data_IF_383895300330
#
_entry.id   IF_383895300330
#
_cell.length_a   1.000
_cell.length_b   1.000
_cell.length_c   1.000
_cell.angle_alpha   90.00
_cell.angle_beta   90.00
_cell.angle_gamma   90.00
#
_symmetry.space_group_name_H-M   'P 1'
#
loop_
_entity.id
_entity.type
_entity.pdbx_description
1 polymer ?
#
# COMPACT_ATOMS: atom_id res chain seq x y z
N UNK A 1 -1.68 10.42 -11.39
CA UNK A 1 -2.43 9.40 -12.45
C UNK A 1 -2.18 7.99 -12.18
N UNK A 2 -3.29 7.57 -12.18
CA UNK A 2 -3.04 6.12 -12.03
C UNK A 2 -2.05 4.50 -12.55
N UNK A 3 -1.68 4.83 -13.80
CA UNK A 3 -1.35 3.94 -14.76
C UNK A 3 0.15 3.88 -14.13
N UNK A 4 0.80 5.17 -13.85
CA UNK A 4 2.44 5.02 -13.56
C UNK A 4 2.86 4.77 -11.74
N UNK A 5 1.51 4.39 -10.51
CA UNK A 5 1.43 4.10 -9.11
C UNK A 5 0.99 2.44 -9.78
N UNK A 6 0.38 1.79 -10.49
CA UNK A 6 0.29 0.81 -10.97
C UNK A 6 1.68 0.25 -11.40
N UNK A 7 2.48 0.52 -12.40
CA UNK A 7 3.45 0.24 -12.81
C UNK A 7 4.61 0.01 -11.66
N UNK A 8 4.70 1.23 -10.88
CA UNK A 8 5.86 1.11 -9.79
C UNK A 8 5.35 -0.22 -8.50
N UNK A 9 3.60 -0.28 -8.70
CA UNK A 9 3.43 -1.52 -7.78
C UNK A 9 3.57 -2.83 -7.84
N UNK A 10 4.23 -3.52 -9.32
CA UNK A 10 4.36 -4.46 -9.70
C UNK A 10 5.26 -4.34 -9.57
N UNK A 11 6.64 -3.64 -9.59
CA UNK A 11 8.27 -3.95 -9.21
C UNK A 11 7.98 -3.78 -7.42
N UNK A 12 7.41 -2.79 -6.83
CA UNK A 12 7.52 -3.28 -5.69
C UNK A 12 7.40 -4.91 -4.84
N UNK A 13 6.09 -5.42 -5.93
CA UNK A 13 5.62 -6.87 -5.39
C UNK A 13 6.76 -7.61 -5.79
N UNK A 14 7.74 -7.59 -6.63
CA UNK A 14 9.15 -8.72 -7.01
C UNK A 14 9.91 -7.95 -6.41
N UNK A 15 10.57 -6.79 -5.62
CA UNK A 15 11.07 -6.26 -4.47
C UNK A 15 10.62 -7.31 -3.12
N UNK A 16 9.44 -7.03 -2.75
CA UNK A 16 9.02 -7.42 -1.27
C UNK A 16 9.43 -9.20 -1.40
N UNK A 17 8.70 -9.52 -2.53
CA UNK A 17 8.92 -10.95 -2.35
C UNK A 17 10.36 -11.46 -2.32
N UNK A 18 11.23 -10.94 -3.85
CA UNK A 18 12.97 -11.15 -3.20
C UNK A 18 13.57 -10.51 -1.69
N UNK A 19 13.29 -9.54 -1.13
CA UNK A 19 12.97 -9.47 0.07
C UNK A 19 12.44 -10.61 1.46
N UNK A 20 11.53 -11.04 1.09
CA UNK A 20 10.59 -12.12 2.03
C UNK A 20 10.15 -11.28 2.91
N UNK A 21 10.06 -9.71 2.47
CA UNK A 21 8.98 -9.05 3.68
C UNK A 21 7.68 -9.25 3.10
N UNK A 22 6.91 -8.66 4.69
CA UNK A 22 5.75 -8.17 3.95
C UNK A 22 5.17 -6.52 3.38
N UNK A 23 4.27 -6.88 2.12
CA UNK A 23 4.34 -5.71 1.40
C UNK A 23 2.80 -4.90 2.02
N UNK A 24 3.23 -3.89 2.59
CA UNK A 24 2.21 -2.79 2.77
C UNK A 24 1.56 -2.08 1.41
N UNK A 25 0.65 -2.36 1.14
CA UNK A 25 -0.70 -2.49 -0.36
C UNK A 25 -1.24 -1.01 -0.09
N UNK A 26 -0.13 0.24 -0.52
CA UNK A 26 -0.25 1.33 -0.59
C UNK A 26 -1.74 2.37 -1.16
N UNK A 27 -2.71 3.38 -0.33
CA UNK A 27 -3.71 3.56 -0.75
C UNK A 27 -3.12 4.27 -2.30
N UNK A 28 -4.06 4.33 -3.49
CA UNK A 28 -4.12 4.77 -4.70
C UNK A 28 -4.52 6.06 -4.36
N UNK A 29 -3.18 6.85 -5.14
CA UNK A 29 -3.45 8.68 -5.01
C UNK A 29 -4.13 9.21 -6.31
N UNK A 30 -5.57 9.72 -5.99
CA UNK A 30 -6.55 10.32 -7.36
C UNK A 30 -5.99 11.69 -7.03
N UNK A 31 -6.46 12.57 -8.05
CA UNK A 31 -6.11 13.86 -8.60
C UNK A 31 -7.56 14.45 -9.21
N UNK A 32 -8.76 14.87 -7.46
CA UNK A 32 -10.14 15.26 -8.90
C UNK A 32 -9.23 16.37 -9.32
N UNK A 33 -10.15 17.13 -10.45
CA UNK A 33 -9.99 18.21 -11.52
C UNK A 33 -10.14 19.52 -10.63
N UNK A 34 -11.16 18.99 -9.47
CA UNK A 34 -11.88 20.52 -8.47
C UNK A 34 -11.75 20.24 -7.04
N UNK A 35 -10.32 19.81 -6.95
CA UNK A 35 -9.99 19.65 -5.64
C UNK A 35 -8.24 20.16 -5.42
N UNK A 36 -7.80 20.79 -4.54
CA UNK A 36 -6.57 21.18 -4.44
C UNK A 36 -5.90 20.24 -3.83
N UNK A 37 -6.50 19.40 -3.08
CA UNK A 37 -5.56 18.04 -2.28
C UNK A 37 -5.89 16.88 -2.76
N UNK A 38 -5.47 15.76 -2.66
CA UNK A 38 -5.02 14.23 -3.55
C UNK A 38 -6.13 13.45 -2.33
N UNK A 39 -7.23 13.03 -3.25
CA UNK A 39 -7.36 11.30 -3.06
C UNK A 39 -6.75 10.10 -2.01
N UNK A 40 -6.80 9.95 -0.87
CA UNK A 40 -5.79 8.73 -0.67
C UNK A 40 -7.03 7.64 -0.52
N UNK A 41 -7.09 6.41 -1.72
CA UNK A 41 -8.17 5.41 -2.09
C UNK A 41 -7.71 4.83 -1.85
N UNK A 42 -8.08 3.43 -0.28
CA UNK A 42 -7.81 1.89 0.16
C UNK A 42 -7.37 1.22 -1.71
N UNK A 43 -6.55 0.27 -1.59
CA UNK A 43 -6.36 -0.75 -2.32
C UNK A 43 -7.69 -1.74 -2.48
N UNK A 44 -8.34 -2.04 -1.46
CA UNK A 44 -9.22 -2.67 -1.71
C UNK A 44 -10.64 -2.12 -2.84
N UNK A 45 -10.58 -0.85 -2.52
CA UNK A 45 -11.85 0.08 -3.50
C UNK A 45 -11.52 -0.74 -5.19
N UNK A 46 -10.21 -1.07 -5.04
CA UNK A 46 -11.14 -1.20 -6.87
C UNK A 46 -10.20 -3.01 -7.07
N UNK A 47 -8.85 -3.73 -5.57
CA UNK A 47 -8.81 -4.80 -6.33
C UNK A 47 -8.96 -5.24 -5.06
N UNK A 48 -9.16 -6.88 -5.49
CA UNK A 48 -9.21 -8.23 -4.51
C UNK A 48 -7.87 -8.06 -3.87
N UNK A 49 -7.59 -8.77 -2.64
CA UNK A 49 -6.79 -8.70 -1.17
C UNK A 49 -6.60 -10.12 -1.55
N UNK A 50 -7.12 -10.83 -1.42
CA UNK A 50 -7.21 -12.29 -0.90
C UNK A 50 -6.12 -12.99 -2.45
N UNK A 51 -6.10 -12.99 -3.91
CA UNK A 51 -4.81 -13.14 -4.78
C UNK A 51 -3.81 -13.04 -4.66
N UNK A 52 -3.11 -11.69 -3.89
CA UNK A 52 -2.22 -11.12 -3.69
C UNK A 52 -1.74 -12.02 -2.21
N UNK A 53 -2.54 -12.21 -1.51
CA UNK A 53 -1.92 -13.02 -0.14
C UNK A 53 -1.69 -14.55 -0.69
N UNK A 54 -2.18 -15.08 -1.69
CA UNK A 54 -1.64 -16.56 -1.91
C UNK A 54 -0.34 -16.21 -2.68
N UNK A 55 -0.11 -15.02 -3.41
CA UNK A 55 1.41 -14.87 -4.39
C UNK A 55 2.56 -14.18 -2.96
N UNK A 56 2.31 -13.36 -2.35
CA UNK A 56 3.28 -12.67 -1.37
C UNK A 56 2.19 -12.59 -0.11
N UNK A 57 3.28 -12.22 1.36
CA UNK A 57 2.73 -11.60 2.45
C UNK A 57 2.31 -10.02 2.02
N UNK A 58 1.14 -9.88 2.42
CA UNK A 58 0.47 -8.37 1.84
C UNK A 58 -0.51 -8.22 3.29
N UNK A 59 -0.42 -6.72 3.82
CA UNK A 59 -1.05 -6.09 4.47
C UNK A 59 -2.02 -4.82 4.36
N UNK A 60 -3.30 -4.61 4.30
CA UNK A 60 -3.50 -3.58 3.94
C UNK A 60 -3.07 -1.97 4.88
N UNK A 61 -2.49 -0.68 3.83
CA UNK A 61 -1.94 0.32 4.51
C UNK A 61 -2.92 0.86 6.17
N UNK A 62 -4.15 0.78 5.47
CA UNK A 62 -4.98 1.38 6.80
C UNK A 62 -4.63 -0.07 8.06
N UNK A 63 -4.99 -1.28 7.74
CA UNK A 63 -4.69 -2.01 8.59
C UNK A 63 -3.50 -2.07 9.30
N UNK A 64 -2.16 -2.00 8.65
CA UNK A 64 -1.08 -1.62 9.35
C UNK A 64 -1.11 -0.44 10.40
N UNK A 65 -1.52 0.84 9.40
CA UNK A 65 -1.80 2.17 10.32
C UNK A 65 -2.05 1.78 11.52
N UNK A 66 -3.35 1.24 11.96
CA UNK A 66 -4.47 1.03 12.80
C UNK A 66 -3.95 -0.15 14.10
N UNK A 67 -3.36 -1.08 13.50
CA UNK A 67 -3.20 -2.49 14.01
C UNK A 67 -1.80 -2.43 14.52
N UNK A 68 -0.60 -2.40 13.60
CA UNK A 68 0.49 -2.04 13.66
C UNK A 68 1.69 -1.56 14.27
N UNK A 69 1.31 -0.60 13.32
CA UNK A 69 2.17 1.33 13.23
C UNK A 69 2.46 1.19 14.36
N UNK A 70 1.59 1.82 15.40
CA UNK A 70 2.02 1.91 16.99
C UNK A 70 3.36 1.09 17.97
N UNK A 71 2.73 -0.40 17.35
CA UNK A 71 3.78 -1.35 18.38
C UNK A 71 4.86 -1.68 17.25
N UNK A 72 4.83 -1.53 16.19
CA UNK A 72 6.83 -1.79 15.32
C UNK A 72 7.33 -0.90 14.88
N UNK A 73 6.37 0.13 14.63
CA UNK A 73 6.82 1.64 13.80
C UNK A 73 6.39 2.72 14.60
N UNK A 74 6.73 3.07 15.74
CA UNK A 74 6.41 3.99 16.38
C UNK A 74 7.03 5.58 15.79
N UNK A 75 6.49 6.52 16.19
CA UNK A 75 7.00 7.92 15.65
C UNK A 75 8.43 8.16 15.90
N UNK A 76 9.35 7.86 16.73
CA UNK A 76 10.52 7.81 17.18
C UNK A 76 11.54 6.57 16.10
N UNK A 77 10.94 5.70 15.30
CA UNK A 77 11.51 5.04 14.54
C UNK A 77 11.05 4.68 13.32
N UNK A 78 10.13 6.08 13.07
CA UNK A 78 10.35 6.54 11.13
C UNK A 78 11.24 7.04 11.00
N UNK A 79 12.13 6.56 10.24
CA UNK A 79 13.40 6.71 9.66
C UNK A 79 13.18 6.76 8.08
#
# INVERSE_FOLDING_TARGET
RFGNQAEQFLGAISFARALNRTLVLPHWIEYPSRSITSNQIPFDRYFQVEPLRDYLKVILMNDFMIHLADKIWPEGKRY
#
